data_IF_438911264308
#
_entry.id   IF_438911264308
#
_cell.length_a   1.000
_cell.length_b   1.000
_cell.length_c   1.000
_cell.angle_alpha   90.00
_cell.angle_beta   90.00
_cell.angle_gamma   90.00
#
_symmetry.space_group_name_H-M   'P 1'
#
loop_
_entity.id
_entity.type
_entity.pdbx_description
1 polymer ?
#
# COMPACT_ATOMS: atom_id res chain seq x y z
N UNK A 1 12.38 7.33 -9.35
CA UNK A 1 13.39 6.52 -8.11
C UNK A 1 13.77 7.23 -7.09
N UNK A 2 14.01 8.33 -7.57
CA UNK A 2 14.70 8.77 -5.84
C UNK A 2 13.21 9.29 -4.82
N UNK A 3 12.02 9.58 -5.21
CA UNK A 3 10.87 9.95 -4.44
C UNK A 3 10.40 8.08 -3.52
N UNK A 4 10.32 7.03 -4.11
CA UNK A 4 10.11 6.51 -3.95
C UNK A 4 10.50 5.82 -2.69
N UNK A 5 12.50 6.00 -2.73
CA UNK A 5 13.29 5.64 -1.93
C UNK A 5 13.74 6.23 -0.67
N UNK A 6 12.98 7.80 -1.00
CA UNK A 6 12.86 8.85 -0.14
C UNK A 6 11.68 8.61 1.24
N UNK A 7 10.39 8.29 -0.01
CA UNK A 7 9.48 7.24 1.11
C UNK A 7 9.54 6.20 1.76
N UNK A 8 10.23 5.11 1.79
CA UNK A 8 10.95 4.03 2.09
C UNK A 8 11.71 4.34 3.10
N UNK A 9 12.71 5.59 3.11
CA UNK A 9 13.50 5.67 4.27
C UNK A 9 12.88 6.51 5.22
N UNK A 10 11.59 7.06 4.78
CA UNK A 10 10.88 8.23 5.49
C UNK A 10 10.11 7.16 6.71
N UNK A 11 9.84 6.22 6.06
CA UNK A 11 8.66 5.30 6.63
C UNK A 11 9.27 4.23 7.70
N UNK A 12 11.06 4.13 7.19
CA UNK A 12 11.60 3.40 8.18
C UNK A 12 11.29 1.56 7.92
N UNK A 13 11.37 1.53 6.25
CA UNK A 13 11.18 0.38 5.29
C UNK A 13 12.25 -0.60 5.36
N UNK A 14 13.19 -1.06 6.48
CA UNK A 14 13.91 -1.98 6.49
C UNK A 14 13.32 -3.62 5.88
N UNK A 15 14.48 -4.64 5.83
CA UNK A 15 13.51 -5.36 5.45
C UNK A 15 13.21 -6.19 6.78
N UNK A 16 13.08 -6.39 7.78
CA UNK A 16 12.48 -6.51 9.17
C UNK A 16 11.29 -6.02 9.06
N UNK A 17 10.88 -4.83 8.57
CA UNK A 17 9.67 -3.49 8.37
C UNK A 17 8.80 -4.48 7.55
N UNK A 18 9.28 -4.87 6.36
CA UNK A 18 8.90 -5.35 4.81
C UNK A 18 8.23 -7.01 5.25
N UNK A 19 8.60 -7.61 5.86
CA UNK A 19 8.34 -8.82 6.33
C UNK A 19 7.37 -8.84 7.17
N UNK A 20 7.36 -7.77 7.60
CA UNK A 20 6.17 -7.49 9.16
C UNK A 20 4.89 -6.49 8.21
N UNK A 21 4.89 -6.35 7.37
CA UNK A 21 4.36 -5.40 6.18
C UNK A 21 3.72 -6.72 5.24
N UNK A 22 4.66 -7.93 4.98
CA UNK A 22 3.93 -8.80 4.00
C UNK A 22 2.91 -9.51 4.76
N UNK A 23 2.57 -9.07 6.19
CA UNK A 23 1.41 -10.11 6.85
C UNK A 23 -0.37 -9.65 6.30
N UNK A 24 -0.90 -10.41 5.67
CA UNK A 24 -2.12 -10.06 5.80
C UNK A 24 -2.91 -9.46 6.30
N UNK A 25 -2.70 -9.51 7.68
CA UNK A 25 -4.03 -8.23 8.44
C UNK A 25 -3.13 -7.07 8.29
N UNK A 26 -1.97 -6.81 8.57
CA UNK A 26 -1.06 -5.64 7.98
C UNK A 26 -2.21 -5.01 6.74
N UNK A 27 -2.00 -5.53 5.90
CA UNK A 27 -2.45 -5.36 4.48
C UNK A 27 -3.92 -4.87 4.28
N UNK A 28 -4.70 -5.75 4.83
CA UNK A 28 -6.39 -5.18 4.96
C UNK A 28 -6.93 -4.23 5.93
N UNK A 29 -5.80 -4.05 6.71
CA UNK A 29 -6.21 -3.52 8.15
C UNK A 29 -5.17 -1.62 7.37
N UNK A 30 -5.05 -1.35 6.33
CA UNK A 30 -4.54 -0.45 6.03
C UNK A 30 -5.13 -0.03 4.96
N UNK A 31 -6.22 -1.25 4.29
CA UNK A 31 -7.33 -0.10 3.82
C UNK A 31 -8.44 0.88 4.56
N UNK A 32 -8.17 0.83 6.02
CA UNK A 32 -9.03 1.71 6.75
C UNK A 32 -8.68 2.89 6.69
N UNK A 33 -6.96 3.50 6.35
CA UNK A 33 -6.14 4.85 5.87
C UNK A 33 -7.40 5.67 5.65
N UNK A 34 -7.48 5.10 4.02
CA UNK A 34 -8.36 6.51 3.53
C UNK A 34 -10.55 6.60 4.17
N UNK A 35 -10.85 5.42 4.51
CA UNK A 35 -11.38 6.25 5.66
C UNK A 35 -11.49 6.44 6.74
N UNK A 36 -10.47 6.54 7.36
CA UNK A 36 -10.14 7.07 8.66
C UNK A 36 -9.94 8.33 8.39
N UNK A 37 -9.39 8.84 7.47
CA UNK A 37 -8.81 10.29 6.69
C UNK A 37 -10.30 10.74 6.80
N UNK A 38 -11.23 10.41 5.71
CA UNK A 38 -12.16 11.09 5.36
C UNK A 38 -12.79 11.40 6.64
N UNK A 39 -13.16 10.34 7.48
CA UNK A 39 -13.81 10.69 8.90
C UNK A 39 -13.26 11.92 9.55
N UNK A 40 -11.81 11.78 10.02
CA UNK A 40 -11.30 12.81 10.48
C UNK A 40 -11.12 14.12 9.51
N UNK A 41 -11.03 14.78 8.64
CA UNK A 41 -11.67 15.50 7.60
C UNK A 41 -13.17 15.71 7.65
N UNK A 42 -14.16 15.18 7.69
CA UNK A 42 -15.49 15.60 8.16
C UNK A 42 -15.90 15.56 9.61
N UNK A 43 -15.02 15.29 10.56
CA UNK A 43 -15.38 15.52 11.42
C UNK A 43 -15.10 17.03 12.72
N UNK A 44 -14.60 18.02 11.21
CA UNK A 44 -14.42 19.36 11.38
C UNK A 44 -15.93 20.12 11.84
N UNK A 45 -16.74 19.74 11.04
CA UNK A 45 -17.76 20.36 11.14
C UNK A 45 -18.37 19.71 12.47
N UNK A 46 -18.63 19.09 12.90
CA UNK A 46 -18.94 18.74 14.22
C UNK A 46 -17.69 19.29 15.61
N UNK A 47 -16.40 18.99 15.30
CA UNK A 47 -15.18 19.15 16.48
C UNK A 47 -14.32 20.13 16.33
N UNK A 48 -15.06 20.51 15.26
CA UNK A 48 -13.80 22.21 14.82
C UNK A 48 -12.43 21.97 14.84
N UNK A 49 -11.58 22.61 15.47
CA UNK A 49 -10.22 22.56 15.13
C UNK A 49 -9.50 21.48 15.52
N UNK A 50 -10.36 20.58 16.81
CA UNK A 50 -9.99 19.14 16.80
C UNK A 50 -9.57 18.09 16.21
N UNK A 51 -10.47 17.99 15.09
CA UNK A 51 -10.29 17.47 13.88
C UNK A 51 -8.74 17.07 13.65
N UNK A 52 -8.02 17.83 14.03
CA UNK A 52 -6.35 17.67 13.96
C UNK A 52 -6.05 16.49 14.27
N UNK A 53 -6.55 15.55 15.77
CA UNK A 53 -6.14 14.67 16.23
C UNK A 53 -6.70 13.49 15.36
N UNK A 54 -8.24 13.16 15.21
CA UNK A 54 -8.10 11.42 14.41
C UNK A 54 -7.25 11.99 13.09
N UNK A 55 -7.20 13.22 12.56
CA UNK A 55 -5.82 13.28 11.61
C UNK A 55 -4.67 12.68 11.82
N UNK A 56 -4.07 13.61 12.78
CA UNK A 56 -2.85 12.69 13.02
C UNK A 56 -2.92 10.83 13.20
N UNK A 57 -4.22 10.80 14.18
CA UNK A 57 -4.16 9.30 14.50
C UNK A 57 -4.58 8.43 13.30
N UNK A 58 -4.85 9.13 12.33
CA UNK A 58 -5.10 8.16 10.87
C UNK A 58 -3.50 8.15 9.93
N UNK A 59 -2.77 9.07 10.14
CA UNK A 59 -1.22 9.06 10.18
C UNK A 59 -0.42 8.29 10.59
N UNK A 60 -0.57 8.64 11.85
CA UNK A 60 0.11 7.88 13.10
C UNK A 60 -0.06 5.90 12.53
N UNK A 61 -1.48 5.92 12.30
CA UNK A 61 -1.31 4.24 11.89
C UNK A 61 -1.18 3.88 10.74
N UNK A 62 -0.76 4.58 9.43
CA UNK A 62 -0.06 4.61 8.21
C UNK A 62 1.39 4.51 9.03
N UNK A 63 2.24 4.54 9.72
CA UNK A 63 3.35 4.29 9.92
C UNK A 63 3.82 3.26 11.32
N UNK A 64 2.50 3.21 11.95
CA UNK A 64 2.56 2.16 13.23
C UNK A 64 2.09 1.01 12.68
N UNK A 65 1.08 0.85 11.46
CA UNK A 65 0.55 -0.57 11.00
C UNK A 65 1.30 -1.84 10.79
N UNK A 66 2.74 -1.14 10.13
CA UNK A 66 3.60 -2.33 9.49
C UNK A 66 4.65 -2.62 10.58
N UNK A 67 4.41 -2.30 11.81
CA UNK A 67 5.41 -2.62 13.01
C UNK A 67 4.19 -3.62 13.94
N UNK A 68 3.06 -3.37 14.44
CA UNK A 68 1.91 -3.66 15.01
C UNK A 68 2.10 -5.20 14.80
N UNK A 69 2.15 -6.10 13.35
CA UNK A 69 1.89 -7.02 13.10
C UNK A 69 3.00 -7.86 12.81
N UNK A 70 3.43 -9.31 13.63
CA UNK A 70 4.38 -10.25 13.25
C UNK A 70 4.67 -10.59 11.82
N UNK A 71 5.40 -10.90 11.33
CA UNK A 71 5.79 -11.83 9.81
C UNK A 71 4.51 -12.90 9.58
N UNK A 72 4.32 -12.67 8.35
CA UNK A 72 3.04 -13.69 7.94
C UNK A 72 3.97 -14.98 8.32
N UNK A 73 2.98 -15.84 9.27
CA UNK A 73 3.51 -16.85 9.11
C UNK A 73 2.89 -17.72 7.70
N UNK A 74 2.09 -18.04 7.00
CA UNK A 74 1.68 -18.34 5.38
C UNK A 74 2.01 -16.91 4.42
N UNK A 75 2.76 -17.44 3.48
CA UNK A 75 3.31 -16.40 2.38
C UNK A 75 2.93 -16.49 1.16
N UNK A 76 1.80 -17.38 0.95
CA UNK A 76 0.80 -17.69 -0.22
C UNK A 76 -0.25 -17.09 -0.02
N UNK A 77 -1.19 -16.39 1.01
CA UNK A 77 -1.65 -15.44 0.64
C UNK A 77 -1.92 -14.22 -0.54
N UNK A 78 -2.86 -14.45 -1.24
CA UNK A 78 -2.73 -12.84 -2.41
C UNK A 78 -2.24 -11.42 -1.79
N UNK A 79 -2.67 -11.13 -0.46
CA UNK A 79 -2.10 -9.82 0.18
C UNK A 79 -0.77 -10.04 0.47
N UNK A 80 -0.21 -10.73 0.83
CA UNK A 80 1.55 -11.34 1.04
C UNK A 80 1.78 -11.49 -0.40
N UNK A 81 1.42 -11.74 -1.04
CA UNK A 81 2.11 -11.56 -2.71
C UNK A 81 2.35 -10.90 -3.16
N UNK A 82 0.84 -10.02 -3.24
CA UNK A 82 0.74 -8.50 -3.53
C UNK A 82 1.84 -7.60 -2.72
N UNK A 83 2.07 -7.71 -1.82
CA UNK A 83 3.29 -6.69 -1.05
C UNK A 83 4.82 -6.97 -1.53
N UNK A 84 5.12 -8.43 -1.73
CA UNK A 84 6.26 -8.94 -1.97
C UNK A 84 6.20 -8.12 -3.32
N UNK A 85 5.65 -8.48 -4.08
CA UNK A 85 5.33 -7.74 -5.58
C UNK A 85 5.84 -6.44 -5.90
N UNK A 86 4.93 -5.54 -4.68
CA UNK A 86 5.10 -4.22 -4.48
C UNK A 86 6.61 -4.07 -4.23
N UNK A 87 7.36 -4.83 -3.41
CA UNK A 87 9.03 -4.51 -2.92
C UNK A 87 9.79 -4.82 -4.24
N UNK A 88 8.85 -5.96 -5.25
CA UNK A 88 9.84 -6.30 -5.85
C UNK A 88 9.74 -4.89 -7.58
N UNK A 89 8.64 -4.50 -7.46
CA UNK A 89 8.43 -3.43 -8.50
C UNK A 89 9.10 -2.51 -7.96
N UNK A 90 9.48 -1.66 -6.79
CA UNK A 90 9.93 -0.48 -6.12
C UNK A 90 11.34 -0.89 -6.60
N UNK A 91 12.42 -2.35 -6.59
CA UNK A 91 13.65 -2.36 -7.05
C UNK A 91 13.76 -2.66 -8.08
N UNK A 92 12.85 -2.27 -9.35
CA UNK A 92 12.93 -2.72 -10.78
C UNK A 92 13.66 -1.99 -11.52
N UNK A 93 14.70 -0.76 -10.76
CA UNK A 93 15.92 0.24 -11.09
C UNK A 93 16.86 -0.69 -11.51
N UNK A 94 16.91 -1.43 -10.73
CA UNK A 94 18.14 -3.11 -9.90
C UNK A 94 18.06 -4.35 -10.49
N UNK A 95 17.03 -4.71 -10.49
CA UNK A 95 16.30 -5.83 -11.14
C UNK A 95 15.81 -5.78 -11.80
N UNK A 96 16.00 -5.91 -13.06
CA UNK A 96 14.74 -5.83 -14.50
C UNK A 96 13.84 -6.87 -14.26
N UNK A 97 12.31 -6.11 -14.43
CA UNK A 97 11.24 -6.78 -14.33
C UNK A 97 10.05 -6.87 -16.07
N UNK A 98 9.70 -7.81 -16.54
CA UNK A 98 9.20 -7.91 -17.83
C UNK A 98 8.47 -6.49 -18.08
N UNK A 99 8.67 -6.10 -19.12
CA UNK A 99 7.55 -4.61 -19.43
C UNK A 99 6.47 -4.15 -19.36
N UNK A 100 5.77 -4.84 -19.35
CA UNK A 100 4.13 -4.85 -18.67
C UNK A 100 3.52 -5.23 -17.93
N UNK A 101 4.22 -5.40 -16.64
CA UNK A 101 4.10 -5.84 -15.31
C UNK A 101 4.68 -4.31 -15.18
N UNK A 102 6.01 -3.48 -15.33
CA UNK A 102 6.31 -2.09 -14.93
C UNK A 102 5.55 -0.95 -15.68
N UNK A 103 4.87 -1.25 -16.83
CA UNK A 103 3.85 -0.14 -17.46
C UNK A 103 2.59 -0.72 -16.58
N UNK A 104 1.87 -1.66 -16.38
CA UNK A 104 0.89 -1.78 -15.23
C UNK A 104 0.45 -1.12 -14.43
N UNK A 105 1.85 -0.81 -13.56
CA UNK A 105 1.96 -1.06 -12.60
C UNK A 105 2.46 0.57 -12.43
N UNK A 106 2.79 1.09 -13.13
CA UNK A 106 2.72 2.98 -13.35
C UNK A 106 1.36 3.49 -13.84
N UNK A 107 0.89 2.93 -14.67
CA UNK A 107 -0.37 3.43 -14.89
C UNK A 107 -1.69 3.14 -13.94
N UNK A 108 -1.60 2.26 -13.43
CA UNK A 108 -2.18 2.10 -12.19
C UNK A 108 -2.52 2.81 -11.17
N UNK A 109 -0.91 3.08 -10.41
CA UNK A 109 -0.20 4.07 -9.68
C UNK A 109 -0.47 5.25 -9.99
N UNK A 110 -0.20 5.93 -11.24
CA UNK A 110 -0.75 7.40 -11.90
C UNK A 110 -2.59 7.56 -11.55
N UNK A 111 -3.07 6.51 -12.00
CA UNK A 111 -5.05 6.20 -12.41
C UNK A 111 -5.00 6.88 -10.82
N UNK A 112 -4.34 5.78 -9.79
CA UNK A 112 -4.59 6.23 -8.51
C UNK A 112 -4.17 7.50 -7.61
N UNK A 113 -2.98 8.04 -8.18
CA UNK A 113 -2.77 9.22 -7.79
C UNK A 113 -3.92 10.26 -7.85
N UNK A 114 -4.64 10.61 -9.39
CA UNK A 114 -5.30 11.02 -10.21
C UNK A 114 -6.88 10.97 -9.20
N UNK A 115 -6.75 9.88 -9.01
CA UNK A 115 -8.28 9.44 -8.33
C UNK A 115 -8.21 10.25 -7.05
N UNK A 116 -7.21 10.18 -6.23
CA UNK A 116 -6.74 10.98 -4.39
C UNK A 116 -6.89 12.15 -5.07
N UNK A 117 -6.75 13.06 -5.78
CA UNK A 117 -6.75 13.98 -5.99
C UNK A 117 -8.24 14.38 -5.93
N UNK A 118 -8.96 13.64 -6.75
CA UNK A 118 -10.68 13.65 -6.37
C UNK A 118 -10.78 13.68 -5.10
N UNK A 119 -10.60 12.62 -4.52
CA UNK A 119 -10.58 12.48 -2.55
C UNK A 119 -10.51 13.64 -2.15
N UNK A 120 -9.21 14.13 -2.06
CA UNK A 120 -8.60 15.16 -1.55
C UNK A 120 -9.37 16.73 -1.99
N UNK A 121 -9.66 16.89 -3.43
CA UNK A 121 -10.79 18.04 -3.62
C UNK A 121 -12.16 17.71 -2.62
N UNK A 122 -12.55 16.99 -2.75
CA UNK A 122 -13.63 16.48 -2.09
C UNK A 122 -13.78 16.39 -0.46
N UNK A 123 -13.03 15.97 0.41
CA UNK A 123 -12.46 16.63 1.22
C UNK A 123 -12.06 17.99 1.76
N UNK A 124 -11.53 19.02 0.88
CA UNK A 124 -11.49 20.39 0.84
C UNK A 124 -12.70 20.85 0.59
N UNK A 125 -13.72 20.97 -0.35
CA UNK A 125 -14.75 21.06 -0.30
C UNK A 125 -15.89 20.87 0.46
N UNK A 126 -15.90 19.55 0.97
CA UNK A 126 -16.92 18.88 1.76
C UNK A 126 -17.83 18.48 0.47
N UNK A 127 -17.49 18.02 -0.58
CA UNK A 127 -18.68 17.39 -1.61
C UNK A 127 -18.10 15.96 -0.75
N UNK A 128 -19.59 15.54 -0.79
CA UNK A 128 -19.97 13.76 0.06
C UNK A 128 -19.68 12.96 -1.46
N UNK A 129 -19.80 13.35 -2.88
CA UNK A 129 -19.72 12.47 -4.02
C UNK A 129 -18.24 12.34 -4.61
N UNK A 130 -17.56 13.63 -4.17
CA UNK A 130 -16.46 13.52 -4.84
C UNK A 130 -15.63 12.88 -3.80
N UNK A 131 -15.98 13.47 -2.32
CA UNK A 131 -14.96 12.34 -1.56
C UNK A 131 -15.07 10.74 -1.40
N UNK A 132 -16.50 10.05 -1.34
CA UNK A 132 -16.98 8.95 -1.89
C UNK A 132 -16.51 8.37 -3.02
N UNK A 133 -16.57 8.47 -4.29
CA UNK A 133 -15.95 8.35 -4.93
C UNK A 133 -14.67 8.17 -5.53
N UNK A 134 -14.03 9.27 -5.38
CA UNK A 134 -12.49 9.80 -5.26
C UNK A 134 -12.12 8.43 -4.04
N UNK A 135 -12.07 8.31 -3.26
CA UNK A 135 -11.72 7.16 -2.08
C UNK A 135 -11.98 5.74 -2.81
N UNK A 136 -13.15 5.61 -3.19
CA UNK A 136 -13.69 4.43 -3.83
C UNK A 136 -12.63 3.73 -5.12
N UNK A 137 -12.45 4.64 -6.05
CA UNK A 137 -12.00 4.63 -7.12
C UNK A 137 -10.32 4.29 -6.53
N UNK A 138 -10.06 5.34 -6.16
CA UNK A 138 -8.41 4.94 -5.29
C UNK A 138 -8.40 3.84 -4.69
N UNK A 139 -9.65 3.53 -3.65
CA UNK A 139 -8.51 2.07 -2.81
C UNK A 139 -8.75 1.06 -4.22
N UNK A 140 -10.02 1.10 -4.99
CA UNK A 140 -10.16 0.03 -6.16
C UNK A 140 -8.86 -0.04 -6.93
N UNK A 141 -8.35 0.79 -7.45
CA UNK A 141 -6.55 0.96 -8.26
C UNK A 141 -5.70 0.62 -7.59
N UNK A 142 -5.34 0.93 -6.31
CA UNK A 142 -5.04 0.58 -5.48
C UNK A 142 -4.80 -1.57 -5.33
N UNK A 143 -6.21 -1.80 -4.90
CA UNK A 143 -6.36 -3.11 -4.99
C UNK A 143 -5.90 -3.66 -6.77
N UNK A 144 -6.22 -3.18 -7.47
CA UNK A 144 -6.02 -4.01 -8.70
C UNK A 144 -4.41 -3.84 -8.90
N UNK A 145 -3.54 -2.59 -8.53
CA UNK A 145 -2.20 -2.76 -8.64
C UNK A 145 -1.79 -3.68 -8.11
N UNK A 146 -1.75 -3.87 -6.93
CA UNK A 146 -1.81 -4.91 -5.72
C UNK A 146 -1.71 -6.30 -6.23
N UNK A 147 -3.10 -6.49 -7.14
CA UNK A 147 -3.20 -8.09 -7.85
C UNK A 147 -2.26 -8.26 -8.91
N UNK A 148 -1.93 -7.00 -9.95
CA UNK A 148 -0.69 -6.55 -10.78
C UNK A 148 0.42 -7.33 -10.01
N UNK A 149 0.81 -6.92 -8.75
CA UNK A 149 2.19 -7.23 -8.13
C UNK A 149 1.97 -8.25 -7.76
N UNK A 150 0.86 -9.10 -6.85
CA UNK A 150 0.82 -10.59 -6.69
C UNK A 150 1.08 -11.42 -7.83
N UNK A 151 1.03 -11.11 -9.11
CA UNK A 151 1.06 -11.80 -10.60
C UNK A 151 2.28 -11.60 -10.81
N UNK A 152 3.22 -10.13 -10.49
CA UNK A 152 4.62 -10.12 -10.99
C UNK A 152 6.10 -10.83 -9.85
N UNK A 153 5.18 -11.12 -8.35
CA UNK A 153 5.85 -11.73 -7.89
C UNK A 153 5.88 -13.33 -8.37
N UNK A 154 4.72 -13.72 -8.82
CA UNK A 154 4.72 -15.05 -9.00
C UNK A 154 5.47 -15.82 -10.29
N UNK A 155 5.72 -14.66 -10.68
CA UNK A 155 6.68 -14.61 -12.15
C UNK A 155 8.17 -14.63 -12.03
N UNK A 156 8.63 -13.38 -10.47
CA UNK A 156 9.59 -13.19 -10.41
C UNK A 156 10.58 -14.40 -9.78
N UNK A 157 9.71 -15.23 -8.45
CA UNK A 157 10.29 -16.22 -7.90
C UNK A 157 10.21 -17.35 -8.62
N UNK A 158 9.74 -17.44 -9.87
CA UNK A 158 10.34 -18.57 -11.07
C UNK A 158 12.10 -18.24 -11.43
N UNK A 159 11.92 -16.95 -11.69
CA UNK A 159 13.22 -16.89 -12.30
C UNK A 159 14.81 -15.89 -10.95
N UNK A 160 14.13 -15.72 -10.19
CA UNK A 160 15.47 -14.89 -8.82
C UNK A 160 15.10 -15.76 -7.84
N UNK A 161 16.41 -16.03 -7.39
CA UNK A 161 16.82 -17.06 -6.13
C UNK A 161 16.42 -16.39 -4.65
N UNK A 162 16.61 -14.74 -4.92
CA UNK A 162 16.16 -14.33 -3.88
C UNK A 162 14.84 -14.46 -3.05
N UNK A 163 14.54 -13.60 -4.61
CA UNK A 163 12.78 -13.83 -4.42
C UNK A 163 11.90 -15.10 -4.13
N UNK A 164 12.34 -15.92 -4.35
CA UNK A 164 11.89 -17.10 -4.35
C UNK A 164 12.20 -17.74 -2.70
N UNK A 165 13.66 -17.29 -1.85
CA UNK A 165 13.83 -17.37 -0.59
C UNK A 165 12.92 -16.78 0.44
N UNK A 166 12.21 -15.59 -0.66
CA UNK A 166 10.56 -15.01 0.41
C UNK A 166 9.90 -16.05 0.52
N UNK A 167 9.46 -17.18 0.06
CA UNK A 167 8.40 -17.83 0.06
C UNK A 167 8.69 -18.84 0.35
N UNK A 168 10.08 -19.43 0.52
CA UNK A 168 10.19 -20.49 0.73
C UNK A 168 11.00 -21.02 2.37
N UNK A 169 10.49 -19.63 3.30
CA UNK A 169 10.91 -20.01 4.97
C UNK A 169 10.39 -20.53 6.07
N UNK A 170 8.75 -21.02 5.14
CA UNK A 170 8.56 -22.19 6.16
C UNK A 170 8.06 -23.91 5.70
N UNK A 171 8.90 -24.01 4.57
CA UNK A 171 8.93 -25.32 3.58
C UNK A 171 9.20 -26.40 4.54
N UNK A 172 9.76 -26.29 5.67
CA UNK A 172 10.60 -27.26 6.35
C UNK A 172 9.37 -27.14 7.98
N UNK A 173 8.85 -27.70 8.39
CA UNK A 173 8.19 -28.16 9.52
C UNK A 173 7.08 -29.21 9.10
#
# INVERSE_FOLDING_TARGET
>A
MKLAEYAEKLMGMDDSTWQRHANPWSGWSRLTVLPAIALAAWSRMLIGPWAILPAIAALAWVWLNPRLFPPPKRKDSWMTRGIFGERVWLKRGSVAIPAGHARAGTILNALSAVSGLIFVAGLIWLDLWATLSGMALTMLLKLWFLDRMAWLYGDMEKVNAEYAAWSRSERRA
#
